data_IF_666487058285
#
_entry.id   IF_666487058285
#
_cell.length_a   1.000
_cell.length_b   1.000
_cell.length_c   1.000
_cell.angle_alpha   90.00
_cell.angle_beta   90.00
_cell.angle_gamma   90.00
#
_symmetry.space_group_name_H-M   'P 1'
#
loop_
_entity.id
_entity.type
_entity.pdbx_description
1 polymer ?
#
# COMPACT_ATOMS: atom_id res chain seq x y z
N UNK A 1 -5.29 23.78 -49.98
CA UNK A 1 -5.34 22.59 -49.54
C UNK A 1 -4.10 21.63 -49.94
N UNK A 2 -2.94 22.63 -49.47
CA UNK A 2 -1.40 21.88 -49.12
C UNK A 2 -0.30 21.90 -48.14
N UNK A 3 -1.10 23.21 -47.67
CA UNK A 3 0.03 23.67 -46.67
C UNK A 3 -0.15 23.33 -44.91
N UNK A 4 -0.86 22.70 -44.73
CA UNK A 4 -1.79 22.40 -42.92
C UNK A 4 -1.67 20.80 -42.77
N UNK A 5 -0.71 20.32 -43.92
CA UNK A 5 -0.56 18.69 -43.55
C UNK A 5 1.22 18.72 -42.91
N UNK A 6 2.07 20.09 -42.87
CA UNK A 6 3.54 19.17 -42.61
C UNK A 6 4.06 20.23 -40.69
N UNK A 7 2.94 20.14 -39.87
CA UNK A 7 2.93 20.79 -39.10
C UNK A 7 2.68 20.13 -37.78
N UNK A 8 2.25 18.56 -38.39
CA UNK A 8 1.27 18.03 -37.07
C UNK A 8 2.48 16.94 -36.80
N UNK A 9 3.69 16.96 -37.49
CA UNK A 9 4.51 15.65 -37.46
C UNK A 9 6.01 15.86 -36.36
N UNK A 10 5.99 17.30 -36.20
CA UNK A 10 6.82 17.54 -35.16
C UNK A 10 6.56 18.21 -34.05
N UNK A 11 5.30 17.87 -33.45
CA UNK A 11 4.71 17.75 -32.46
C UNK A 11 4.64 16.37 -31.47
N UNK A 12 4.94 15.36 -32.42
CA UNK A 12 4.48 13.68 -31.93
C UNK A 12 5.88 13.21 -31.76
N UNK A 13 6.81 14.07 -31.48
CA UNK A 13 8.36 13.16 -31.59
C UNK A 13 9.58 14.17 -29.86
N UNK A 14 8.27 14.75 -29.09
CA UNK A 14 8.72 15.01 -27.75
C UNK A 14 7.69 14.19 -26.15
N UNK A 15 7.46 13.57 -26.47
CA UNK A 15 6.66 12.84 -25.55
C UNK A 15 7.03 11.17 -25.66
N UNK A 16 8.42 10.85 -25.76
CA UNK A 16 9.03 10.15 -25.72
C UNK A 16 10.64 10.14 -25.21
N UNK A 17 10.16 10.45 -23.67
CA UNK A 17 11.26 10.06 -22.60
C UNK A 17 10.57 10.91 -21.22
N UNK A 18 9.52 10.13 -20.35
CA UNK A 18 9.09 10.24 -19.46
C UNK A 18 10.23 9.45 -18.99
N UNK A 19 11.50 9.99 -18.45
CA UNK A 19 12.52 9.26 -17.08
C UNK A 19 11.62 9.86 -16.14
N UNK A 20 11.09 8.63 -15.27
CA UNK A 20 10.40 8.88 -13.77
C UNK A 20 10.81 9.97 -13.16
N UNK A 21 10.80 10.90 -12.98
CA UNK A 21 10.77 12.39 -12.23
C UNK A 21 10.38 11.70 -10.71
N UNK A 22 11.43 10.48 -10.24
CA UNK A 22 11.83 10.08 -8.99
C UNK A 22 10.93 11.64 -7.90
N UNK A 23 10.55 11.65 -6.90
CA UNK A 23 10.18 12.44 -5.98
C UNK A 23 11.56 13.22 -5.49
N UNK A 24 11.82 14.24 -4.98
CA UNK A 24 12.63 14.99 -4.72
C UNK A 24 13.21 14.52 -3.22
N UNK A 25 14.25 13.12 -3.08
CA UNK A 25 15.27 13.30 -2.03
C UNK A 25 15.81 14.32 -2.09
N UNK A 26 16.08 15.12 -1.00
CA UNK A 26 17.47 16.00 -0.70
C UNK A 26 18.57 15.60 -1.27
N UNK A 27 18.97 14.42 -1.20
CA UNK A 27 20.25 13.88 -1.79
C UNK A 27 19.44 13.83 -3.14
N UNK A 28 20.76 14.13 -3.94
CA UNK A 28 20.76 13.44 -5.38
C UNK A 28 21.35 12.23 -6.06
N UNK A 29 20.49 11.28 -6.64
CA UNK A 29 21.11 9.81 -6.83
C UNK A 29 20.84 10.22 -8.03
N UNK A 30 22.63 10.11 -8.84
CA UNK A 30 22.77 9.39 -10.17
C UNK A 30 22.35 8.55 -10.54
N UNK A 31 21.53 8.56 -11.50
CA UNK A 31 21.18 7.73 -12.35
C UNK A 31 21.75 7.31 -13.63
N UNK A 32 22.62 5.86 -13.83
CA UNK A 32 23.49 5.48 -14.84
C UNK A 32 22.27 4.82 -15.35
N UNK A 33 22.62 4.74 -17.04
CA UNK A 33 22.43 3.80 -17.74
C UNK A 33 23.14 2.44 -18.16
N UNK A 34 21.96 1.71 -17.62
CA UNK A 34 22.34 0.23 -17.72
C UNK A 34 21.75 -0.35 -18.94
N UNK A 35 22.22 -1.36 -19.17
CA UNK A 35 21.57 -2.20 -20.73
C UNK A 35 20.60 -3.07 -19.30
N UNK A 36 19.39 -2.91 -19.44
CA UNK A 36 18.42 -3.94 -18.71
C UNK A 36 17.97 -5.04 -18.90
N UNK A 37 18.28 -5.11 -20.43
CA UNK A 37 17.55 -6.48 -20.66
C UNK A 37 18.30 -7.67 -20.34
N UNK A 38 19.53 -7.60 -19.41
CA UNK A 38 20.62 -8.20 -18.87
C UNK A 38 19.91 -8.68 -17.87
N UNK A 39 18.64 -8.19 -17.05
CA UNK A 39 17.91 -8.53 -15.77
C UNK A 39 16.50 -8.93 -16.06
N UNK A 40 15.93 -8.80 -17.49
CA UNK A 40 14.94 -8.94 -17.32
C UNK A 40 14.69 -10.68 -17.39
N UNK A 41 13.29 -10.31 -16.07
CA UNK A 41 12.74 -11.88 -15.76
C UNK A 41 13.10 -12.26 -14.31
N UNK A 42 14.53 -11.51 -13.44
CA UNK A 42 14.68 -11.58 -12.39
C UNK A 42 13.89 -11.43 -11.72
N UNK A 43 13.48 -12.23 -10.66
CA UNK A 43 12.29 -12.00 -9.40
C UNK A 43 12.67 -11.37 -8.50
N UNK A 44 12.28 -10.29 -8.61
CA UNK A 44 12.53 -9.26 -7.52
C UNK A 44 11.49 -9.52 -6.22
N UNK A 45 11.60 -9.63 -5.06
CA UNK A 45 10.82 -10.01 -3.77
C UNK A 45 11.16 -8.17 -3.30
N UNK A 46 9.97 -7.61 -3.37
CA UNK A 46 9.77 -6.75 -2.66
C UNK A 46 9.25 -6.98 -0.95
N UNK A 47 10.44 -6.24 -0.19
CA UNK A 47 10.38 -5.87 1.19
C UNK A 47 10.23 -4.75 1.64
N UNK A 48 9.59 -4.27 3.01
CA UNK A 48 9.92 -3.24 4.08
C UNK A 48 11.36 -3.11 4.30
N UNK A 49 11.87 -2.15 3.82
CA UNK A 49 12.68 -1.60 4.72
C UNK A 49 12.86 -1.47 6.44
N UNK A 50 13.80 -2.36 6.91
CA UNK A 50 13.75 -1.98 8.43
C UNK A 50 15.22 -1.68 9.04
N UNK A 51 15.93 -2.52 7.99
CA UNK A 51 17.61 -1.98 7.97
C UNK A 51 18.88 -1.12 7.21
N UNK A 52 19.60 -0.33 7.45
CA UNK A 52 20.46 -0.48 6.47
C UNK A 52 22.15 -0.37 7.01
N UNK A 53 22.36 -1.04 5.36
CA UNK A 53 23.52 -2.22 5.45
C UNK A 53 24.57 -0.77 4.82
N UNK A 54 25.93 -0.93 5.10
CA UNK A 54 26.94 0.01 4.82
C UNK A 54 28.38 -1.36 4.62
N UNK A 55 28.80 -1.14 3.34
CA UNK A 55 29.75 -2.00 3.13
C UNK A 55 30.61 -0.96 1.97
N UNK A 56 32.26 -1.45 2.45
CA UNK A 56 33.07 -0.95 1.58
C UNK A 56 33.15 -1.60 0.87
N UNK A 57 33.39 -0.57 -0.52
CA UNK A 57 33.77 -2.15 -2.40
C UNK A 57 35.30 -1.27 -2.75
N UNK A 58 36.01 -2.54 -2.48
CA UNK A 58 37.63 -1.73 -3.08
C UNK A 58 37.90 -2.84 -4.34
N UNK A 59 38.70 -1.89 -4.94
CA UNK A 59 39.52 -2.43 -6.55
C UNK A 59 40.53 -2.17 -6.27
N UNK A 60 41.31 -3.08 -7.54
CA UNK A 60 42.89 -3.11 -7.25
C UNK A 60 43.02 -1.92 -8.66
N UNK A 61 41.86 -2.18 -9.57
CA UNK A 61 42.43 -1.16 -10.62
C UNK A 61 42.35 0.21 -10.28
N UNK A 62 43.58 0.63 -10.94
CA UNK A 62 43.60 2.26 -10.87
C UNK A 62 42.56 3.09 -11.67
N UNK A 63 42.35 2.49 -12.52
CA UNK A 63 41.34 3.05 -13.64
C UNK A 63 40.02 3.72 -12.95
N UNK A 64 39.67 2.52 -12.63
CA UNK A 64 38.03 2.13 -11.32
C UNK A 64 38.57 2.99 -10.19
N UNK A 65 39.31 3.15 -9.70
CA UNK A 65 39.22 4.31 -8.44
C UNK A 65 39.43 5.94 -8.46
N UNK A 66 39.73 5.81 -10.08
CA UNK A 66 39.80 7.36 -10.35
C UNK A 66 38.58 7.72 -11.36
N UNK A 67 37.70 6.92 -11.67
CA UNK A 67 36.62 6.88 -12.58
C UNK A 67 35.11 5.84 -11.39
N UNK A 68 34.98 6.78 -10.80
CA UNK A 68 33.57 5.82 -9.94
C UNK A 68 32.44 6.12 -11.00
N UNK A 69 31.61 6.67 -12.00
CA UNK A 69 31.02 6.40 -12.75
C UNK A 69 31.66 4.57 -13.40
N UNK A 70 32.69 4.36 -14.18
CA UNK A 70 33.29 3.44 -14.54
C UNK A 70 33.15 2.00 -13.40
N UNK A 71 33.37 2.69 -12.35
CA UNK A 71 33.37 1.57 -11.31
C UNK A 71 32.11 1.19 -10.96
N UNK A 72 30.93 1.77 -11.07
CA UNK A 72 29.49 1.57 -11.01
C UNK A 72 29.12 0.85 -11.96
N UNK A 73 29.25 0.86 -13.46
CA UNK A 73 28.93 0.59 -14.43
C UNK A 73 29.95 -1.18 -14.46
N UNK A 74 30.98 -0.89 -14.03
CA UNK A 74 31.50 -1.79 -14.20
C UNK A 74 31.23 -3.44 -12.86
N UNK A 75 30.95 -2.78 -11.97
CA UNK A 75 30.15 -3.66 -11.02
C UNK A 75 29.17 -4.63 -11.57
N UNK A 76 27.81 -3.78 -11.86
CA UNK A 76 26.86 -3.65 -12.79
C UNK A 76 26.89 -4.84 -13.84
N UNK A 77 27.82 -4.92 -14.54
CA UNK A 77 28.07 -6.00 -15.39
C UNK A 77 29.10 -7.09 -14.99
N UNK A 78 29.62 -7.15 -13.80
CA UNK A 78 30.35 -7.79 -13.28
C UNK A 78 29.51 -8.82 -12.66
N UNK A 79 28.85 -8.26 -11.46
CA UNK A 79 27.41 -9.23 -10.96
C UNK A 79 26.75 -10.16 -11.72
N UNK A 80 26.63 -9.77 -13.05
CA UNK A 80 25.15 -10.29 -13.89
C UNK A 80 25.92 -11.08 -14.96
N UNK A 81 27.19 -10.45 -15.60
CA UNK A 81 27.59 -11.59 -16.27
C UNK A 81 28.66 -12.44 -15.63
N UNK A 82 29.10 -12.26 -15.00
CA UNK A 82 30.56 -13.17 -14.16
C UNK A 82 30.12 -13.80 -13.10
N UNK A 83 29.22 -12.93 -11.88
CA UNK A 83 28.50 -14.05 -11.12
C UNK A 83 27.13 -14.76 -11.21
N UNK A 84 26.48 -14.41 -11.81
CA UNK A 84 25.59 -14.78 -12.14
C UNK A 84 24.53 -14.60 -10.93
N UNK A 85 24.63 -13.06 -10.41
CA UNK A 85 23.51 -12.46 -9.72
C UNK A 85 22.22 -11.58 -10.60
N UNK A 86 21.04 -11.96 -10.30
CA UNK A 86 20.10 -11.28 -11.46
C UNK A 86 20.15 -10.00 -11.51
N UNK A 87 20.74 -9.00 -10.34
CA UNK A 87 20.90 -7.40 -10.31
C UNK A 87 22.31 -7.49 -9.22
N UNK A 88 22.64 -6.23 -9.69
CA UNK A 88 23.42 -5.61 -8.69
C UNK A 88 22.63 -5.35 -6.94
N UNK A 89 23.49 -5.83 -5.77
CA UNK A 89 22.71 -6.09 -4.59
C UNK A 89 22.39 -4.52 -3.77
N UNK A 90 23.24 -4.23 -4.15
CA UNK A 90 23.87 -2.53 -3.49
C UNK A 90 22.23 -1.76 -4.38
N UNK A 91 21.28 -0.80 -3.40
CA UNK A 91 20.12 0.31 -3.37
C UNK A 91 21.08 1.39 -3.86
N UNK A 92 22.22 1.80 -3.23
CA UNK A 92 23.14 2.55 -3.37
C UNK A 92 24.17 2.47 -3.86
N UNK A 93 25.34 3.33 -4.58
CA UNK A 93 26.53 3.31 -4.31
C UNK A 93 27.16 4.93 -3.71
N UNK A 94 28.32 4.77 -2.89
CA UNK A 94 28.23 6.29 -2.75
C UNK A 94 29.75 6.45 -2.96
N UNK A 95 30.54 7.40 -3.41
CA UNK A 95 31.76 7.43 -3.70
C UNK A 95 32.66 8.68 -2.99
N UNK A 96 33.99 9.08 -2.69
CA UNK A 96 34.86 9.07 -2.00
C UNK A 96 34.04 10.83 -2.64
N UNK A 97 33.93 11.11 -3.47
CA UNK A 97 33.66 12.89 -3.94
C UNK A 97 32.04 13.13 -3.21
N UNK A 98 31.37 11.98 -2.37
CA UNK A 98 30.31 12.24 -1.93
C UNK A 98 28.83 12.08 -3.24
N UNK A 99 29.06 11.78 -4.21
CA UNK A 99 28.21 10.96 -5.24
C UNK A 99 27.69 10.17 -4.65
N UNK A 100 26.12 10.13 -4.99
CA UNK A 100 25.29 8.74 -4.74
C UNK A 100 24.97 8.36 -6.44
N UNK A 101 24.72 6.70 -6.27
CA UNK A 101 24.34 6.41 -7.44
C UNK A 101 23.44 5.69 -7.14
N UNK A 102 22.50 5.51 -8.06
CA UNK A 102 21.22 4.71 -7.98
C UNK A 102 21.93 3.55 -8.27
N UNK A 103 21.41 2.48 -7.86
CA UNK A 103 22.17 0.86 -7.85
C UNK A 103 20.96 -0.09 -8.42
N UNK A 104 20.27 -0.95 -7.73
CA UNK A 104 19.84 -2.43 -8.33
C UNK A 104 18.20 -1.91 -8.71
N UNK A 105 17.96 -2.36 -9.79
CA UNK A 105 16.89 -1.71 -10.61
C UNK A 105 15.13 -2.05 -9.33
N UNK A 106 14.14 -1.34 -9.89
CA UNK A 106 13.10 -1.53 -8.54
C UNK A 106 12.92 -0.85 -7.72
N UNK A 107 14.24 -0.18 -6.84
CA UNK A 107 14.08 1.18 -5.80
C UNK A 107 14.06 0.52 -4.53
N UNK A 108 14.02 1.40 -3.55
CA UNK A 108 13.88 1.17 -2.63
C UNK A 108 12.97 -0.14 -2.02
N UNK A 109 13.53 -1.01 -1.01
CA UNK A 109 12.50 -2.24 -1.07
C UNK A 109 12.49 -3.49 -1.95
N UNK A 110 13.05 -2.85 -3.17
CA UNK A 110 12.93 -3.94 -4.21
C UNK A 110 14.38 -5.06 -3.74
N UNK A 111 14.24 -6.37 -3.30
CA UNK A 111 15.43 -7.12 -3.11
C UNK A 111 15.88 -8.22 -3.98
N UNK A 112 17.01 -8.80 -4.15
CA UNK A 112 16.99 -10.40 -4.34
C UNK A 112 16.49 -11.13 -3.33
N UNK A 113 16.41 -12.39 -4.01
CA UNK A 113 15.72 -13.33 -2.68
C UNK A 113 17.49 -14.01 -2.09
N UNK A 114 17.53 -13.46 -1.11
CA UNK A 114 18.71 -14.08 -0.79
C UNK A 114 18.40 -13.47 1.17
N UNK A 115 17.72 -14.19 1.87
CA UNK A 115 18.00 -13.76 3.32
C UNK A 115 18.46 -13.18 4.12
N UNK A 116 20.26 -12.91 3.68
CA UNK A 116 20.72 -11.87 4.36
C UNK A 116 20.65 -10.38 4.05
N UNK A 117 20.08 -10.09 2.96
CA UNK A 117 19.81 -9.12 2.40
C UNK A 117 18.06 -8.80 2.72
N UNK A 118 17.38 -9.59 2.98
CA UNK A 118 15.96 -9.06 3.49
C UNK A 118 15.19 -7.83 4.65
N UNK A 119 15.21 -7.44 4.21
CA UNK A 119 14.61 -5.58 4.84
C UNK A 119 15.45 -5.22 4.98
N UNK A 120 17.01 -5.21 3.92
CA UNK A 120 18.00 -4.37 4.30
C UNK A 120 17.96 -3.46 2.91
N UNK A 121 17.93 -2.12 3.39
CA UNK A 121 18.56 -0.91 2.26
C UNK A 121 20.48 -1.21 2.44
N UNK A 122 20.95 -1.66 1.29
CA UNK A 122 22.39 -2.04 1.37
C UNK A 122 23.29 -0.79 0.13
N UNK A 123 23.89 0.05 0.98
CA UNK A 123 25.04 1.12 0.68
C UNK A 123 26.10 0.43 0.43
N UNK A 124 26.85 0.57 -0.69
CA UNK A 124 28.37 0.18 -1.04
C UNK A 124 29.02 1.92 -1.03
N UNK A 125 30.22 1.72 -0.03
CA UNK A 125 31.20 2.92 -0.50
C UNK A 125 32.16 2.70 -1.63
N UNK A 126 32.25 3.55 -2.41
CA UNK A 126 33.40 3.13 -3.20
C UNK A 126 34.89 3.98 -2.69
N UNK A 127 35.73 2.84 -2.14
CA UNK A 127 36.87 3.52 -1.21
C UNK A 127 37.83 2.44 -0.88
N UNK A 128 38.99 2.65 -1.57
CA UNK A 128 39.96 1.20 -1.25
C UNK A 128 40.85 1.93 0.13
N UNK A 129 39.96 2.91 0.95
CA UNK A 129 40.79 3.40 1.93
C UNK A 129 39.06 3.09 3.05
N UNK A 130 39.51 2.87 4.27
CA UNK A 130 38.75 2.42 5.17
C UNK A 130 37.78 3.82 5.98
N UNK A 131 38.45 4.82 6.09
CA UNK A 131 38.02 5.97 6.36
C UNK A 131 37.11 6.51 5.39
N UNK A 132 35.95 7.47 5.56
CA UNK A 132 35.57 7.83 4.55
C UNK A 132 36.11 9.41 4.74
N UNK A 133 35.26 10.13 3.44
CA UNK A 133 36.18 12.03 3.22
C UNK A 133 34.52 12.29 3.79
N UNK A 134 35.27 13.47 4.24
CA UNK A 134 34.18 14.43 5.20
C UNK A 134 32.93 14.84 3.62
N UNK A 135 33.25 14.66 2.84
CA UNK A 135 32.19 14.92 1.49
C UNK A 135 31.40 13.49 1.83
N UNK A 136 31.88 12.40 1.39
CA UNK A 136 31.07 11.07 2.14
C UNK A 136 30.35 11.32 2.82
N UNK A 137 31.18 11.23 4.12
CA UNK A 137 30.33 11.56 5.59
C UNK A 137 29.02 12.55 5.45
N UNK A 138 28.82 13.59 4.75
CA UNK A 138 27.92 14.63 4.71
C UNK A 138 26.97 13.79 3.93
N UNK A 139 27.04 13.10 2.84
CA UNK A 139 26.17 12.49 1.68
C UNK A 139 25.71 11.41 2.57
N UNK A 140 26.78 10.71 3.32
CA UNK A 140 25.93 9.28 3.39
C UNK A 140 24.83 9.66 4.90
N UNK A 141 25.63 10.57 5.70
CA UNK A 141 24.45 11.07 6.62
C UNK A 141 23.04 11.70 6.37
N UNK A 142 22.90 12.45 5.09
CA UNK A 142 22.29 12.91 4.80
C UNK A 142 21.16 11.55 4.11
N UNK A 143 21.92 10.81 3.08
CA UNK A 143 20.72 9.60 2.69
C UNK A 143 20.54 9.01 4.17
N UNK A 144 21.55 8.63 4.87
CA UNK A 144 20.83 7.79 5.82
C UNK A 144 19.65 8.46 6.54
N UNK A 145 19.54 9.43 6.74
CA UNK A 145 18.66 9.97 7.47
C UNK A 145 17.27 10.13 6.55
N UNK A 146 17.55 10.73 5.62
CA UNK A 146 16.38 10.49 4.77
C UNK A 146 15.71 9.06 4.60
N UNK A 147 16.34 8.11 4.03
CA UNK A 147 15.55 6.83 4.37
C UNK A 147 15.40 6.32 5.77
N UNK A 148 16.12 6.63 6.60
CA UNK A 148 15.69 6.25 7.72
C UNK A 148 13.95 6.96 8.18
N UNK A 149 14.14 8.55 8.25
CA UNK A 149 12.93 9.16 8.47
C UNK A 149 12.10 8.78 7.85
N UNK A 150 12.30 8.70 6.17
CA UNK A 150 10.56 7.90 5.70
C UNK A 150 10.42 6.21 5.70
N UNK A 151 11.49 5.53 5.92
CA UNK A 151 10.70 4.14 5.97
C UNK A 151 10.85 4.04 7.81
N UNK A 152 10.43 4.92 8.65
CA UNK A 152 10.79 4.37 10.40
C UNK A 152 12.34 3.60 10.55
N UNK A 153 13.47 3.61 10.21
CA UNK A 153 14.71 3.21 10.50
C UNK A 153 15.64 3.11 11.37
N UNK A 154 15.50 2.04 12.26
CA UNK A 154 16.48 2.76 13.56
C UNK A 154 18.00 1.82 13.56
N UNK A 155 18.30 1.49 12.51
CA UNK A 155 19.17 0.41 12.46
C UNK A 155 20.17 0.82 11.24
N UNK A 156 21.57 0.78 12.02
CA UNK A 156 22.32 1.09 10.73
C UNK A 156 23.26 -0.02 11.08
N UNK A 157 24.32 -0.62 10.01
CA UNK A 157 25.15 -1.74 10.24
C UNK A 157 26.23 -1.72 9.49
N UNK A 158 27.59 -1.59 9.94
CA UNK A 158 28.82 -1.77 9.00
C UNK A 158 28.73 -3.21 8.75
N UNK A 159 28.76 -3.92 6.93
CA UNK A 159 28.76 -5.04 6.60
C UNK A 159 30.13 -5.46 5.99
N UNK A 160 30.13 -6.51 5.52
CA UNK A 160 30.77 -7.00 4.61
C UNK A 160 30.13 -7.70 3.38
N UNK A 161 29.95 -7.69 2.11
CA UNK A 161 29.00 -8.56 0.86
C UNK A 161 29.75 -9.61 0.71
N UNK A 162 29.73 -10.36 0.97
CA UNK A 162 30.59 -11.71 0.28
C UNK A 162 29.48 -12.28 -0.62
N UNK A 163 30.21 -12.72 -1.52
CA UNK A 163 29.81 -14.03 -2.63
C UNK A 163 30.32 -15.35 -2.40
N UNK A 164 29.02 -16.32 -2.29
CA UNK A 164 28.94 -17.46 -2.40
C UNK A 164 28.65 -17.83 -3.63
N UNK A 165 30.20 -18.54 -4.21
CA UNK A 165 30.10 -19.05 -5.52
C UNK A 165 30.13 -20.62 -5.16
N UNK A 166 29.16 -21.15 -5.93
CA UNK A 166 28.67 -22.58 -6.57
C UNK A 166 28.63 -22.37 -7.74
N UNK A 167 29.07 -24.54 -7.84
CA UNK A 167 29.31 -25.08 -9.49
C UNK A 167 28.47 -25.13 -9.51
N UNK A 168 27.75 -24.68 -10.95
CA UNK A 168 26.18 -24.71 -12.25
C UNK A 168 25.11 -24.03 -11.12
N UNK A 169 25.20 -23.29 -10.63
CA UNK A 169 24.63 -22.77 -9.75
C UNK A 169 24.61 -21.27 -9.58
N UNK A 170 23.24 -19.80 -9.47
CA UNK A 170 23.37 -18.93 -9.33
C UNK A 170 24.68 -18.30 -7.83
N UNK A 171 24.83 -17.32 -7.87
CA UNK A 171 25.64 -16.88 -6.74
C UNK A 171 24.63 -16.35 -6.02
N UNK A 172 25.28 -16.70 -4.40
CA UNK A 172 24.62 -16.04 -3.29
C UNK A 172 25.45 -15.33 -2.63
N UNK A 173 24.32 -14.24 -1.73
CA UNK A 173 24.89 -13.43 -1.19
C UNK A 173 25.41 -14.06 0.35
N UNK A 174 26.43 -13.56 0.84
CA UNK A 174 26.52 -13.85 2.38
C UNK A 174 27.23 -11.92 3.16
N UNK A 175 26.17 -12.03 4.36
CA UNK A 175 26.22 -10.63 5.39
C UNK A 175 27.49 -11.58 6.15
N UNK A 176 28.35 -10.44 6.68
CA UNK A 176 29.36 -10.54 7.77
C UNK A 176 29.78 -9.14 8.43
N UNK A 177 30.65 -9.33 9.54
CA UNK A 177 30.15 -8.00 9.62
C UNK A 177 31.99 -7.69 8.98
N UNK A 178 31.59 -6.03 8.87
CA UNK A 178 33.02 -5.53 8.52
C UNK A 178 34.54 -5.03 9.01
N UNK A 179 35.72 -5.12 8.38
CA UNK A 179 37.03 -4.89 8.84
C UNK A 179 36.37 -3.64 10.16
N UNK A 180 37.35 -3.81 11.32
CA UNK A 180 36.98 -3.13 12.27
C UNK A 180 37.79 -1.77 12.11
N UNK A 181 38.80 -1.25 10.87
CA UNK A 181 38.39 0.11 10.77
C UNK A 181 37.56 1.26 9.75
N UNK A 182 37.02 0.65 9.15
CA UNK A 182 35.65 0.78 8.49
C UNK A 182 34.33 0.47 9.66
N UNK A 183 34.24 -0.32 10.27
CA UNK A 183 33.37 -0.54 11.37
C UNK A 183 33.54 0.70 12.13
N UNK A 184 34.56 1.38 12.57
CA UNK A 184 35.28 2.16 13.65
C UNK A 184 34.53 3.48 13.12
N UNK A 185 34.88 3.45 11.43
CA UNK A 185 34.38 5.01 11.19
C UNK A 185 33.55 5.40 10.79
N UNK A 186 32.52 4.27 10.42
CA UNK A 186 30.64 4.39 10.52
C UNK A 186 30.28 4.47 11.96
N UNK A 187 30.61 3.58 13.23
CA UNK A 187 30.35 3.82 14.48
C UNK A 187 30.00 5.10 14.93
N UNK A 188 31.39 5.73 14.74
CA UNK A 188 31.89 6.99 14.81
C UNK A 188 31.06 8.34 14.25
N UNK A 189 30.83 8.15 12.83
CA UNK A 189 29.75 8.80 12.25
C UNK A 189 28.69 8.75 12.80
N UNK A 190 27.62 7.86 12.73
CA UNK A 190 26.54 7.32 13.78
C UNK A 190 26.34 7.34 14.92
N UNK A 191 27.37 8.13 15.56
CA UNK A 191 27.48 8.12 17.34
C UNK A 191 26.38 8.64 18.00
N UNK A 192 25.66 9.46 17.65
CA UNK A 192 24.57 10.72 18.29
C UNK A 192 23.68 10.14 17.34
N UNK A 193 23.44 9.30 16.21
CA UNK A 193 22.54 9.23 15.74
C UNK A 193 21.53 8.05 16.32
N UNK A 194 20.18 8.20 16.34
CA UNK A 194 18.98 7.57 17.39
C UNK A 194 17.87 6.96 16.44
N UNK A 195 18.18 6.94 14.75
CA UNK A 195 17.19 6.26 13.97
C UNK A 195 15.92 7.08 14.48
N UNK A 196 15.16 6.42 13.47
CA UNK A 196 13.58 6.75 13.54
C UNK A 196 12.86 5.44 14.09
N UNK A 197 11.34 5.33 14.40
CA UNK A 197 10.67 3.88 14.66
C UNK A 197 9.41 4.55 13.66
N UNK A 198 9.14 5.76 13.48
CA UNK A 198 7.42 5.28 12.29
C UNK A 198 8.24 5.92 11.27
N UNK A 199 7.00 5.42 10.18
CA UNK A 199 7.16 5.82 8.84
C UNK A 199 6.83 7.35 8.44
N UNK A 200 7.31 8.05 7.66
CA UNK A 200 6.79 8.97 7.63
C UNK A 200 6.78 9.00 5.95
N UNK A 201 5.68 8.48 5.40
CA UNK A 201 5.80 8.49 4.08
C UNK A 201 4.32 9.39 3.43
N UNK A 202 4.16 10.25 2.47
CA UNK A 202 3.18 10.07 1.84
C UNK A 202 2.70 9.70 0.59
N UNK A 203 1.85 8.90 1.41
CA UNK A 203 1.01 8.09 0.01
C UNK A 203 0.17 8.87 -0.81
N UNK A 204 -0.05 8.33 -1.72
CA UNK A 204 -0.88 8.89 -3.20
C UNK A 204 -1.19 8.08 -3.81
N UNK A 205 -2.66 8.09 -4.12
CA UNK A 205 -3.50 7.07 -4.97
C UNK A 205 -3.76 7.86 -6.16
N UNK A 206 -4.52 7.45 -6.95
CA UNK A 206 -5.45 7.86 -7.93
C UNK A 206 -6.52 6.53 -8.01
N UNK A 207 -7.99 6.96 -8.27
CA UNK A 207 -8.98 6.36 -8.35
C UNK A 207 -9.56 6.33 -9.99
N UNK A 208 -8.97 5.08 -10.41
CA UNK A 208 -9.31 4.98 -11.99
C UNK A 208 -10.96 4.57 -12.16
N UNK A 209 -11.77 3.96 -11.70
CA UNK A 209 -12.98 3.18 -11.39
C UNK A 209 -13.12 3.03 -10.32
N UNK A 210 -14.83 2.97 -10.30
CA UNK A 210 -15.59 2.74 -9.26
C UNK A 210 -16.94 1.98 -10.00
N UNK A 211 -16.91 0.30 -9.38
CA UNK A 211 -18.09 0.00 -10.19
C UNK A 211 -18.91 -0.50 -9.20
N UNK A 212 -19.70 -0.34 -8.98
CA UNK A 212 -21.52 0.10 -8.18
C UNK A 212 -23.06 -0.51 -8.94
N UNK A 213 -23.56 -1.69 -9.07
CA UNK A 213 -24.34 -1.35 -9.30
C UNK A 213 -25.49 0.09 -9.08
N UNK A 214 -26.59 0.52 -10.21
CA UNK A 214 -27.44 1.80 -10.13
C UNK A 214 -28.04 1.40 -9.27
N UNK A 215 -28.94 0.68 -8.75
CA UNK A 215 -30.13 0.42 -7.90
C UNK A 215 -29.81 -0.98 -7.23
N UNK A 216 -30.62 -1.51 -5.96
CA UNK A 216 -30.05 -2.64 -5.47
C UNK A 216 -30.99 -2.45 -4.62
N UNK A 217 -31.77 -3.86 -4.50
CA UNK A 217 -32.96 -4.15 -3.33
C UNK A 217 -32.29 -4.26 -2.19
N UNK A 218 -33.27 -3.93 -1.25
CA UNK A 218 -33.74 -3.17 -0.03
C UNK A 218 -33.11 -4.54 0.71
N UNK A 219 -32.53 -4.57 1.56
CA UNK A 219 -31.71 -5.59 2.58
C UNK A 219 -30.87 -6.89 1.88
N UNK A 220 -30.53 -6.30 0.27
CA UNK A 220 -29.46 -6.67 -0.66
C UNK A 220 -28.23 -6.78 -0.15
N UNK A 221 -26.96 -7.49 -1.17
CA UNK A 221 -25.76 -7.03 -0.61
C UNK A 221 -25.37 -6.47 -2.12
N UNK A 222 -24.65 -5.38 -1.75
CA UNK A 222 -24.06 -4.39 -3.27
C UNK A 222 -22.64 -5.21 -3.20
N UNK A 223 -22.27 -5.26 -4.17
CA UNK A 223 -20.26 -5.79 -4.55
C UNK A 223 -20.25 -4.31 -5.68
N UNK A 224 -19.39 -3.70 -4.40
CA UNK A 224 -18.13 -2.12 -4.76
C UNK A 224 -16.93 -3.16 -5.30
N UNK A 225 -16.77 -2.36 -6.40
CA UNK A 225 -15.20 -2.85 -7.17
C UNK A 225 -14.20 -1.42 -7.41
N UNK A 226 -13.24 -1.22 -6.84
CA UNK A 226 -12.42 0.01 -7.20
C UNK A 226 -11.07 -0.46 -7.60
N UNK A 227 -10.82 0.25 -8.83
CA UNK A 227 -9.39 0.11 -10.08
C UNK A 227 -8.22 1.22 -9.11
N UNK A 228 -7.09 1.13 -8.37
CA UNK A 228 -6.50 1.74 -7.87
C UNK A 228 -5.22 1.74 -8.16
N UNK A 229 -4.33 3.15 -8.10
CA UNK A 229 -3.50 2.97 -9.01
C UNK A 229 -2.32 3.37 -7.89
N UNK A 230 -1.15 2.79 -7.82
CA UNK A 230 -0.45 3.21 -6.82
C UNK A 230 0.59 4.90 -7.62
N UNK A 231 0.51 5.92 -7.06
CA UNK A 231 1.28 7.09 -7.73
C UNK A 231 2.44 7.65 -7.14
N UNK A 232 2.70 6.84 -6.13
CA UNK A 232 4.39 7.01 -5.34
C UNK A 232 5.70 6.58 -6.16
N UNK A 233 6.46 6.92 -5.88
CA UNK A 233 7.45 6.55 -6.44
C UNK A 233 8.31 5.23 -5.51
N UNK A 234 8.00 5.13 -4.58
CA UNK A 234 7.65 3.83 -3.82
C UNK A 234 7.25 2.84 -3.78
N UNK A 235 6.69 1.53 -3.38
CA UNK A 235 5.71 0.34 -3.39
C UNK A 235 5.37 0.71 -1.77
N UNK A 236 4.41 0.58 -2.09
CA UNK A 236 2.87 0.16 -0.47
C UNK A 236 3.45 -0.81 -0.26
N UNK A 237 3.65 -0.92 1.10
CA UNK A 237 3.87 -2.18 1.73
C UNK A 237 2.55 -2.59 2.88
N UNK A 238 1.72 -3.70 2.75
CA UNK A 238 1.04 -4.01 3.54
C UNK A 238 1.06 -5.23 4.45
N UNK A 239 2.62 -5.51 5.14
CA UNK A 239 2.76 -6.84 5.43
C UNK A 239 2.97 -6.28 7.44
N UNK A 240 3.10 -5.53 7.51
CA UNK A 240 3.11 -4.68 9.13
C UNK A 240 2.10 -3.59 9.02
N UNK A 241 1.76 -3.24 8.37
CA UNK A 241 0.65 -2.01 8.12
C UNK A 241 -0.13 -2.23 7.22
N UNK A 242 -1.49 -2.81 7.55
CA UNK A 242 -2.45 -3.14 6.67
C UNK A 242 -2.99 -1.35 5.76
N UNK A 243 -3.22 -1.53 4.90
CA UNK A 243 -4.05 -0.54 4.23
C UNK A 243 -5.67 -1.07 4.32
N UNK A 244 -6.04 -0.34 4.49
CA UNK A 244 -7.92 0.02 4.60
C UNK A 244 -8.37 0.65 3.51
N UNK A 245 -9.72 0.58 3.26
CA UNK A 245 -10.82 1.56 2.35
C UNK A 245 -11.58 1.68 3.74
N UNK A 246 -11.62 3.02 3.81
CA UNK A 246 -12.54 3.53 5.29
C UNK A 246 -13.18 4.71 4.65
N UNK A 247 -14.28 4.96 5.63
CA UNK A 247 -14.98 6.31 5.09
C UNK A 247 -14.51 6.96 5.75
N UNK A 248 -14.81 8.36 4.87
CA UNK A 248 -13.62 9.70 4.58
C UNK A 248 -13.62 9.96 6.21
N UNK A 249 -14.63 10.23 7.02
CA UNK A 249 -14.71 10.66 8.40
C UNK A 249 -14.24 9.85 9.55
N UNK A 250 -13.96 8.54 8.94
CA UNK A 250 -14.00 7.34 10.18
C UNK A 250 -15.18 6.81 11.14
N UNK A 251 -16.23 7.11 10.77
CA UNK A 251 -17.55 6.93 11.30
C UNK A 251 -18.11 6.25 10.61
N UNK A 252 -18.47 5.01 11.39
CA UNK A 252 -19.21 3.70 11.21
C UNK A 252 -20.53 4.48 10.44
N UNK A 253 -20.54 3.29 9.53
CA UNK A 253 -21.42 3.64 7.75
C UNK A 253 -22.64 2.77 8.67
N UNK A 254 -24.05 3.24 7.80
CA UNK A 254 -24.88 2.24 8.03
C UNK A 254 -25.07 1.51 7.37
N UNK A 255 -24.32 1.32 6.40
CA UNK A 255 -24.19 0.04 4.85
C UNK A 255 -23.28 -1.00 5.58
N UNK A 256 -22.53 -1.02 6.96
CA UNK A 256 -21.64 -2.08 7.18
C UNK A 256 -22.44 -3.03 6.84
N UNK A 257 -21.65 -4.35 7.18
CA UNK A 257 -21.79 -5.44 7.31
C UNK A 257 -21.56 -6.06 8.63
N UNK A 258 -22.23 -6.64 9.35
CA UNK A 258 -21.44 -7.13 10.93
C UNK A 258 -20.91 -8.78 10.41
N UNK A 259 -20.04 -8.52 11.18
CA UNK A 259 -19.07 -9.76 11.32
C UNK A 259 -18.17 -10.07 9.59
N UNK A 260 -18.36 -9.22 8.67
CA UNK A 260 -17.31 -9.02 7.71
C UNK A 260 -16.90 -8.17 7.54
N UNK A 261 -16.87 -6.38 7.35
CA UNK A 261 -16.10 -5.49 7.78
C UNK A 261 -14.91 -5.69 8.96
N UNK A 262 -13.65 -5.32 8.63
CA UNK A 262 -12.82 -5.13 10.01
C UNK A 262 -13.53 -4.10 11.03
N UNK A 263 -14.11 -3.21 11.03
CA UNK A 263 -14.60 -2.18 11.64
C UNK A 263 -15.86 -1.78 10.50
N UNK A 264 -16.65 -1.30 11.45
CA UNK A 264 -17.96 -0.88 11.05
C UNK A 264 -18.05 0.58 9.83
N UNK A 265 -16.91 1.21 10.09
CA UNK A 265 -15.98 2.17 8.92
C UNK A 265 -15.10 1.69 7.92
N UNK A 266 -14.66 0.46 8.17
CA UNK A 266 -13.64 0.09 7.35
C UNK A 266 -14.13 -1.14 6.82
N UNK A 267 -14.57 -0.96 5.58
CA UNK A 267 -15.16 -2.79 4.61
C UNK A 267 -14.17 -3.97 4.25
N UNK A 268 -12.55 -3.10 3.72
CA UNK A 268 -12.01 -4.17 3.31
C UNK A 268 -10.30 -3.45 3.96
N UNK A 269 -9.56 -4.71 3.90
CA UNK A 269 -8.26 -4.42 4.63
C UNK A 269 -7.65 -5.00 3.19
N UNK A 270 -6.34 -4.15 2.89
CA UNK A 270 -5.66 -4.54 2.16
C UNK A 270 -4.17 -5.25 2.31
N UNK A 271 -3.59 -6.99 2.58
CA UNK A 271 -2.64 -7.13 3.77
C UNK A 271 -1.86 -8.40 2.94
N UNK A 272 -0.70 -8.19 3.75
CA UNK A 272 0.25 -9.69 2.80
C UNK A 272 0.61 -9.37 1.23
N UNK A 273 0.52 -7.85 0.86
CA UNK A 273 1.30 -7.91 -0.91
C UNK A 273 2.14 -6.60 -0.54
N UNK A 274 2.89 -6.84 -1.77
CA UNK A 274 3.59 -5.12 -2.12
C UNK A 274 2.64 -5.32 -3.07
N UNK A 275 2.28 -3.26 -3.40
CA UNK A 275 2.14 -2.40 -4.43
C UNK A 275 2.98 -2.21 -4.98
N UNK A 276 3.44 -2.27 -6.11
CA UNK A 276 4.46 -1.83 -7.07
C UNK A 276 4.06 -0.33 -7.45
N UNK A 277 5.54 0.72 -7.34
CA UNK A 277 5.11 1.98 -8.06
C UNK A 277 4.39 2.05 -9.70
N UNK A 278 3.62 2.46 -9.48
CA UNK A 278 2.62 3.24 -10.68
C UNK A 278 1.75 1.27 -11.13
N UNK A 279 1.71 0.72 -10.52
CA UNK A 279 0.79 -0.69 -10.07
C UNK A 279 -0.56 -0.17 -9.81
N UNK A 280 -1.65 -1.27 -11.08
CA UNK A 280 -2.91 -0.87 -10.76
C UNK A 280 -3.18 -2.15 -10.31
N UNK A 281 -4.31 -1.90 -9.15
CA UNK A 281 -4.92 -2.93 -8.93
C UNK A 281 -6.10 -3.49 -8.27
N UNK A 282 -7.24 -4.28 -8.11
CA UNK A 282 -8.32 -3.83 -8.11
C UNK A 282 -9.00 -4.63 -6.84
N UNK A 283 -9.70 -3.89 -6.21
CA UNK A 283 -10.33 -4.23 -4.64
C UNK A 283 -12.09 -4.19 -4.96
N UNK A 284 -12.21 -5.28 -4.01
CA UNK A 284 -13.77 -5.49 -3.80
C UNK A 284 -14.43 -5.65 -2.58
N UNK A 285 -15.66 -4.88 -2.46
CA UNK A 285 -15.93 -5.18 -1.32
C UNK A 285 -17.54 -4.97 -1.13
N UNK A 286 -18.61 -5.64 0.18
CA UNK A 286 -19.47 -5.76 0.27
C UNK A 286 -19.88 -4.26 0.87
N UNK A 287 -21.17 -4.25 0.41
CA UNK A 287 -22.05 -2.76 1.65
C UNK A 287 -23.93 -4.04 1.22
N UNK A 288 -24.31 -3.29 2.43
CA UNK A 288 -25.06 -3.29 2.55
C UNK A 288 -26.70 -2.76 2.34
N UNK A 289 -27.73 -2.72 1.71
CA UNK A 289 -28.60 -1.64 1.51
C UNK A 289 -29.64 -1.94 2.51
N UNK A 290 -29.24 -1.32 3.50
CA UNK A 290 -30.31 -1.65 4.72
C UNK A 290 -31.32 -0.10 5.24
N UNK A 291 -30.70 0.74 4.36
CA UNK A 291 -31.53 1.98 4.44
C UNK A 291 -33.17 1.75 3.38
N UNK A 292 -33.92 2.66 4.09
CA UNK A 292 -35.18 2.42 3.25
C UNK A 292 -35.03 3.38 2.09
N UNK A 293 -36.00 2.69 1.41
CA UNK A 293 -35.94 3.36 -0.24
C UNK A 293 -35.27 4.82 -0.28
N UNK A 294 -34.63 5.10 -1.60
CA UNK A 294 -33.94 6.16 -2.16
C UNK A 294 -32.47 5.93 -2.51
N UNK A 295 -32.17 7.23 -2.64
CA UNK A 295 -30.55 7.51 -3.20
C UNK A 295 -29.93 7.59 -1.83
N UNK A 296 -28.92 6.37 -1.64
CA UNK A 296 -27.86 6.21 -0.54
C UNK A 296 -26.42 6.69 -1.84
N UNK A 297 -25.68 7.38 -1.06
CA UNK A 297 -23.97 7.22 -0.94
C UNK A 297 -23.03 7.49 -0.11
N UNK A 298 -22.14 7.19 0.28
CA UNK A 298 -20.93 6.91 1.00
C UNK A 298 -19.62 7.16 -0.16
N UNK A 299 -18.86 8.32 0.97
CA UNK A 299 -17.71 8.04 0.42
C UNK A 299 -16.29 7.86 1.63
N UNK A 300 -15.57 7.12 0.53
CA UNK A 300 -14.22 6.26 1.24
C UNK A 300 -13.21 6.99 0.64
N UNK A 301 -12.22 6.23 1.62
CA UNK A 301 -10.63 6.57 1.44
C UNK A 301 -9.72 5.83 1.74
N UNK A 302 -8.57 5.76 0.81
CA UNK A 302 -7.61 5.04 1.32
C UNK A 302 -6.49 5.08 2.44
N UNK A 303 -6.36 4.08 3.76
CA UNK A 303 -5.67 5.05 4.54
C UNK A 303 -5.21 3.19 5.56
N UNK A 304 -4.08 3.96 6.15
CA UNK A 304 -3.69 2.85 7.29
C UNK A 304 -4.17 3.08 8.42
N UNK A 305 -3.91 1.93 9.43
CA UNK A 305 -4.76 1.98 10.54
C UNK A 305 -4.78 3.26 11.08
N UNK A 306 -4.01 3.90 11.37
CA UNK A 306 -3.72 5.23 12.32
C UNK A 306 -3.21 6.40 11.26
N UNK A 307 -3.35 6.23 10.25
CA UNK A 307 -2.70 7.04 9.14
C UNK A 307 -3.38 8.11 8.86
N UNK A 308 -3.25 9.33 8.28
CA UNK A 308 -3.96 10.23 7.57
C UNK A 308 -4.51 9.32 6.11
N UNK A 309 -5.69 10.25 5.51
CA UNK A 309 -6.20 9.29 4.46
C UNK A 309 -4.88 9.63 2.91
N UNK A 310 -4.92 8.68 2.40
CA UNK A 310 -3.84 9.18 0.91
C UNK A 310 -4.21 9.61 0.41
N UNK A 311 -3.51 10.95 -0.09
CA UNK A 311 -4.01 11.94 -1.08
C UNK A 311 -4.45 11.40 -2.71
N UNK A 312 -4.98 11.96 -2.74
CA UNK A 312 -6.12 10.76 -4.38
C UNK A 312 -6.95 9.80 -4.51
N UNK A 313 -7.19 9.09 -2.93
CA UNK A 313 -7.53 8.00 -2.83
C UNK A 313 -9.05 8.26 -2.82
N UNK A 314 -9.44 9.54 -2.58
CA UNK A 314 -11.29 9.51 -2.48
C UNK A 314 -11.70 9.09 -3.66
N UNK A 315 -13.09 8.66 -3.02
CA UNK A 315 -13.83 7.86 -3.64
C UNK A 315 -15.49 7.63 -3.56
N UNK A 316 -16.52 8.13 -4.17
CA UNK A 316 -17.94 7.75 -3.38
C UNK A 316 -18.69 6.65 -4.33
N UNK A 317 -19.19 6.10 -3.43
CA UNK A 317 -20.47 4.89 -4.06
C UNK A 317 -21.93 5.26 -3.94
N UNK A 318 -22.47 5.41 -5.11
CA UNK A 318 -23.67 5.83 -5.22
C UNK A 318 -24.88 4.59 -5.36
N UNK A 319 -25.46 4.51 -5.15
CA UNK A 319 -26.67 3.49 -5.72
C UNK A 319 -28.21 3.66 -5.16
N UNK A 320 -29.17 3.47 -5.82
CA UNK A 320 -30.99 4.08 -5.27
C UNK A 320 -30.91 2.27 -4.54
N UNK A 321 -31.88 2.34 -3.39
CA UNK A 321 -32.05 1.66 -2.80
C UNK A 321 -33.81 1.25 -3.22
N UNK A 322 -34.24 0.30 -3.75
CA UNK A 322 -35.53 -0.04 -4.61
C UNK A 322 -36.28 -1.27 -3.50
N UNK A 323 -37.65 -1.09 -3.37
CA UNK A 323 -38.05 -2.06 -2.41
C UNK A 323 -38.36 -3.66 -3.46
N UNK A 324 -37.96 -3.61 -4.47
CA UNK A 324 -38.45 -4.85 -5.68
C UNK A 324 -39.61 -5.43 -5.36
N UNK A 325 -39.53 -6.96 -5.12
CA UNK A 325 -41.21 -7.35 -4.45
C UNK A 325 -41.39 -7.06 -2.96
N UNK A 326 -40.63 -6.80 -2.30
CA UNK A 326 -40.60 -7.08 -1.05
C UNK A 326 -41.83 -6.25 -0.71
N UNK A 327 -42.27 -6.80 0.58
CA UNK A 327 -43.81 -6.30 1.21
C UNK A 327 -43.00 -5.12 2.55
N UNK A 328 -43.06 -4.12 2.70
CA UNK A 328 -42.65 -3.16 3.38
C UNK A 328 -43.61 -2.60 4.87
N UNK A 329 -43.07 -2.87 6.11
CA UNK A 329 -44.33 -2.44 7.17
C UNK A 329 -43.84 -1.25 7.77
N UNK A 330 -44.59 -0.36 8.21
CA UNK A 330 -44.01 0.72 9.17
C UNK A 330 -44.80 0.59 10.49
N UNK A 331 -43.67 0.77 11.39
CA UNK A 331 -44.11 1.32 13.02
C UNK A 331 -45.08 1.86 13.12
N UNK A 332 -46.29 2.06 13.31
CA UNK A 332 -47.14 3.11 14.20
C UNK A 332 -47.69 2.48 15.63
N UNK A 333 -47.50 3.26 16.29
CA UNK A 333 -47.79 2.75 17.59
C UNK A 333 -47.65 4.21 18.43
N UNK A 334 -49.22 4.92 17.94
CA UNK A 334 -49.20 6.44 18.34
C UNK A 334 -49.52 6.39 20.04
N UNK A 335 -49.85 5.42 20.78
CA UNK A 335 -50.14 5.29 22.25
C UNK A 335 -48.69 4.92 22.84
N UNK A 336 -47.80 4.31 22.41
CA UNK A 336 -46.83 4.61 23.27
C UNK A 336 -45.42 4.52 22.47
N UNK A 337 -45.31 4.68 21.12
CA UNK A 337 -43.97 5.29 20.67
C UNK A 337 -43.29 4.20 20.21
N UNK A 338 -43.72 2.81 20.19
CA UNK A 338 -42.45 1.84 19.59
C UNK A 338 -43.47 0.45 19.76
N UNK A 339 -42.65 -0.46 19.24
CA UNK A 339 -43.12 -1.83 19.34
C UNK A 339 -42.12 -3.02 19.63
N UNK A 340 -42.39 -3.83 20.84
CA UNK A 340 -41.28 -5.32 20.61
C UNK A 340 -41.39 -6.00 19.69
N UNK A 341 -40.22 -6.31 19.32
CA UNK A 341 -39.97 -7.01 18.57
C UNK A 341 -39.00 -8.88 19.26
N UNK A 342 -39.81 -9.72 19.10
CA UNK A 342 -39.61 -10.78 20.19
C UNK A 342 -39.40 -12.06 19.18
N UNK A 343 -38.45 -12.93 19.76
CA UNK A 343 -38.07 -14.04 18.78
C UNK A 343 -39.31 -15.35 19.06
N UNK A 344 -40.19 -14.88 19.23
CA UNK A 344 -41.39 -15.78 18.58
C UNK A 344 -42.65 -15.38 18.89
N UNK A 345 -44.12 -15.64 18.39
CA UNK A 345 -45.10 -15.16 18.23
C UNK A 345 -45.91 -15.35 19.43
N UNK A 346 -45.23 -14.96 20.45
CA UNK A 346 -46.11 -15.15 22.22
C UNK A 346 -45.49 -13.57 22.97
N UNK A 347 -46.37 -13.05 23.03
CA UNK A 347 -45.97 -11.60 24.47
C UNK A 347 -45.11 -12.33 25.31
N UNK A 348 -44.94 -13.61 25.69
CA UNK A 348 -44.26 -14.40 26.51
C UNK A 348 -42.94 -14.24 26.26
N UNK A 349 -42.72 -14.94 24.60
CA UNK A 349 -40.71 -14.74 23.98
C UNK A 349 -40.31 -13.35 24.75
N UNK A 350 -38.96 -13.70 24.56
CA UNK A 350 -37.73 -12.81 24.81
C UNK A 350 -37.93 -11.39 23.83
N UNK A 351 -37.82 -10.33 24.49
CA UNK A 351 -37.95 -8.96 23.55
C UNK A 351 -36.28 -8.93 22.41
N UNK A 352 -36.11 -9.36 21.66
CA UNK A 352 -35.33 -8.66 20.91
C UNK A 352 -34.66 -7.45 20.28
N UNK A 353 -35.77 -6.25 20.59
CA UNK A 353 -35.28 -5.24 20.46
C UNK A 353 -37.05 -4.68 20.85
N UNK A 354 -36.88 -3.28 20.49
CA UNK A 354 -38.04 -1.95 20.80
C UNK A 354 -38.14 -0.97 19.98
N UNK A 355 -38.28 -0.75 18.38
CA UNK A 355 -38.11 -0.18 17.27
C UNK A 355 -39.28 0.73 17.56
N UNK A 356 -38.51 2.06 17.42
CA UNK A 356 -39.76 3.47 17.76
C UNK A 356 -40.31 3.86 16.70
N UNK A 357 -41.92 4.13 16.84
CA UNK A 357 -42.41 4.73 15.54
C UNK A 357 -41.59 5.24 14.53
N UNK A 358 -42.08 4.89 13.20
CA UNK A 358 -41.77 5.09 11.93
C UNK A 358 -40.47 4.59 11.66
N UNK A 359 -40.20 3.31 12.37
CA UNK A 359 -38.99 2.41 12.10
C UNK A 359 -40.31 1.31 11.08
N UNK A 360 -39.27 0.78 9.64
CA UNK A 360 -39.54 0.52 8.84
C UNK A 360 -39.26 -1.05 8.76
N UNK A 361 -40.05 -2.14 8.62
CA UNK A 361 -39.09 -3.47 7.77
C UNK A 361 -39.42 -4.27 6.86
N UNK A 362 -38.76 -5.27 6.94
CA UNK A 362 -39.47 -6.20 5.50
C UNK A 362 -39.90 -7.06 6.33
N UNK A 363 -41.76 -7.25 5.64
CA UNK A 363 -42.39 -8.18 5.88
C UNK A 363 -42.25 -9.33 5.65
N UNK A 364 -41.78 -10.66 6.16
CA UNK A 364 -41.67 -11.70 5.64
C UNK A 364 -42.84 -12.87 5.70
N UNK A 365 -43.89 -12.97 6.44
CA UNK A 365 -44.96 -13.00 6.31
C UNK A 365 -46.12 -12.70 7.73
N UNK A 366 -46.97 -13.26 7.70
CA UNK A 366 -48.19 -13.30 8.86
C UNK A 366 -48.80 -14.29 9.26
N UNK A 367 -48.60 -14.27 10.65
CA UNK A 367 -49.42 -15.57 11.73
C UNK A 367 -50.06 -15.07 12.66
N UNK A 368 -51.45 -15.36 12.81
CA UNK A 368 -52.42 -15.20 14.17
C UNK A 368 -52.21 -13.72 14.69
N UNK A 369 -52.39 -12.46 13.80
CA UNK A 369 -51.89 -11.32 14.18
C UNK A 369 -50.88 -10.77 14.86
N UNK A 370 -49.64 -11.61 14.42
CA UNK A 370 -48.18 -11.01 14.45
C UNK A 370 -47.86 -10.86 12.71
N UNK A 371 -47.02 -10.08 12.51
CA UNK A 371 -45.90 -10.16 11.45
C UNK A 371 -44.89 -10.75 12.09
N UNK A 372 -43.97 -11.62 10.72
CA UNK A 372 -42.92 -12.00 11.11
C UNK A 372 -41.90 -10.73 10.26
N UNK A 373 -40.83 -10.43 10.64
CA UNK A 373 -40.26 -9.23 10.05
C UNK A 373 -38.78 -9.76 10.00
N UNK A 374 -38.12 -9.14 8.43
CA UNK A 374 -36.53 -9.38 8.54
C UNK A 374 -36.20 -8.06 10.00
N UNK A 375 -35.84 -8.22 11.13
CA UNK A 375 -35.31 -7.29 11.79
C UNK A 375 -33.93 -7.00 11.88
N UNK A 376 -32.89 -7.56 11.23
CA UNK A 376 -31.41 -7.56 11.05
C UNK A 376 -31.34 -8.77 9.85
N UNK A 377 -30.38 -8.18 9.14
CA UNK A 377 -29.79 -9.39 7.92
C UNK A 377 -29.53 -10.90 8.49
N UNK A 378 -31.02 -11.58 7.57
CA UNK A 378 -30.46 -13.08 8.47
C UNK A 378 -31.34 -13.52 9.93
N UNK A 379 -31.62 -12.32 10.39
CA UNK A 379 -32.47 -12.24 11.54
C UNK A 379 -34.11 -12.23 11.37
N UNK A 380 -34.72 -13.27 11.95
CA UNK A 380 -36.05 -12.84 11.85
C UNK A 380 -36.59 -12.38 13.67
N UNK A 381 -37.76 -11.79 13.26
CA UNK A 381 -38.18 -11.69 14.37
C UNK A 381 -39.74 -11.05 14.50
N UNK A 382 -40.53 -11.26 15.94
CA UNK A 382 -42.04 -11.46 15.56
C UNK A 382 -42.40 -10.14 16.39
N UNK A 383 -43.62 -9.51 15.43
CA UNK A 383 -44.35 -8.21 16.25
C UNK A 383 -46.14 -8.24 16.23
N UNK A 384 -46.31 -7.52 16.79
CA UNK A 384 -47.85 -7.57 16.81
C UNK A 384 -48.34 -6.55 15.14
N UNK A 385 -49.54 -7.39 14.90
CA UNK A 385 -49.79 -6.77 13.31
C UNK A 385 -50.36 -5.04 13.51
N UNK A 386 -51.23 -4.69 14.80
CA UNK A 386 -51.59 -3.97 14.92
C UNK A 386 -50.76 -2.57 15.36
N UNK A 387 -49.73 -2.38 15.41
CA UNK A 387 -48.45 -1.73 15.45
C UNK A 387 -47.91 -1.76 14.13
N UNK A 388 -48.43 -1.89 13.05
CA UNK A 388 -47.79 -1.95 11.86
C UNK A 388 -48.78 -1.28 10.64
N UNK A 389 -48.34 -0.64 9.73
CA UNK A 389 -48.55 -0.14 8.24
C UNK A 389 -47.83 -0.84 6.92
N UNK A 390 -48.72 -1.44 6.52
CA UNK A 390 -47.83 -1.51 5.15
C UNK A 390 -48.03 -0.37 3.86
N UNK A 391 -46.54 -0.22 3.70
CA UNK A 391 -46.65 0.92 2.74
C UNK A 391 -45.87 0.35 1.49
#
# INVERSE_FOLDING_TARGET
MKLFKRTIITLLLFLLSTTGAFALTSFSATTLQFDTSLTEGADQVYTTPEKIYISQITTKSEQLSQDPELWVKSLYYYYITRLYIPDLPYTYLLDENGIIYQGKTGGLGANLQENDLDNAVLVGYLSNTPTLTVRAETSLIEMVGEIAHAWGISTVKPVKVNIIKEENKMSGIKITDAPFEFTTAINNLFKDWKGYTEENLNYKATIEEVIAPMESEIGSRVTVKVKITNENDFPWFTDRDPIYVSTKDGKESSLAINQLWPSFSKPVEISDRSIKPKETFEIGFEIEAKVLTGEVFQTFVLQKVDGEPFEGSEFEVKFDVVKGDKTLVQVVSPEFGFVNVRKCRWASCEILDSPKEGTIFILLGEEAGWYKIQYAPGVEGWAMLRYFKKI
#
